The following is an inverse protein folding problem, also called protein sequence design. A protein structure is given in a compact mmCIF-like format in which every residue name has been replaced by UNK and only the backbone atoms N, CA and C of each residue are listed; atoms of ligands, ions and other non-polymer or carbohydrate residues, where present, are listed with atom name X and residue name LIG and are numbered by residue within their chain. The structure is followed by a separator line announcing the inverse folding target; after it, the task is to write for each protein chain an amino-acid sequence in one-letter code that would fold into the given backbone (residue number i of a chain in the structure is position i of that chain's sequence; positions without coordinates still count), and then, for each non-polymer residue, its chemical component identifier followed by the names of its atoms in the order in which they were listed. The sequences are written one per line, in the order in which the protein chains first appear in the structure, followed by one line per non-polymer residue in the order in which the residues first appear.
data_IF_088583376420
#
_entry.id   IF_088583376420
#
_cell.length_a   1.000
_cell.length_b   1.000
_cell.length_c   1.000
_cell.angle_alpha   90.00
_cell.angle_beta   90.00
_cell.angle_gamma   90.00
#
_symmetry.space_group_name_H-M   'P 1'
#
loop_
_entity.id
_entity.type
_entity.pdbx_description
1 polymer ?
#
# COMPACT_ATOMS: atom_id res chain seq x y z
N UNK A 1 4.16 44.19 -69.29
CA UNK A 1 3.46 42.82 -69.33
C UNK A 1 3.68 41.65 -68.32
N UNK A 2 3.05 41.85 -67.42
CA UNK A 2 4.06 40.71 -66.74
C UNK A 2 1.73 39.74 -65.71
N UNK A 3 2.19 38.37 -66.49
CA UNK A 3 0.85 37.90 -66.03
C UNK A 3 1.19 37.76 -64.32
N UNK A 4 0.34 37.47 -63.98
CA UNK A 4 0.17 37.08 -62.25
C UNK A 4 -0.53 35.90 -62.60
N UNK A 5 -0.08 34.32 -62.11
CA UNK A 5 -0.44 33.41 -62.01
C UNK A 5 -0.92 33.11 -60.19
N UNK A 6 -2.04 33.26 -60.34
CA UNK A 6 -2.89 32.62 -58.70
C UNK A 6 -2.71 30.99 -58.82
N UNK A 7 -1.61 31.19 -57.87
CA UNK A 7 -1.98 29.26 -57.03
C UNK A 7 -3.35 29.26 -56.09
N UNK A 8 -3.36 28.42 -56.98
CA UNK A 8 -4.69 27.62 -56.01
C UNK A 8 -4.44 26.98 -54.87
N UNK A 9 -4.46 27.45 -53.62
CA UNK A 9 -3.98 26.38 -52.34
C UNK A 9 -5.44 25.35 -52.52
N UNK A 10 -5.17 24.16 -52.65
CA UNK A 10 -5.28 23.13 -52.78
C UNK A 10 -5.66 22.76 -51.06
N UNK A 11 -6.38 22.93 -50.06
CA UNK A 11 -6.82 22.54 -48.99
C UNK A 11 -6.80 20.89 -48.88
N UNK A 12 -5.74 20.50 -48.39
CA UNK A 12 -5.56 19.01 -48.05
C UNK A 12 -6.42 19.05 -46.60
N UNK A 13 -7.43 19.05 -46.59
CA UNK A 13 -8.00 18.35 -45.66
C UNK A 13 -8.01 17.33 -44.89
N UNK A 14 -7.23 17.12 -43.54
CA UNK A 14 -6.74 16.46 -42.85
C UNK A 14 -7.17 15.08 -42.58
N UNK A 15 -7.39 13.47 -43.18
CA UNK A 15 -8.34 12.84 -43.25
C UNK A 15 -9.14 12.16 -41.91
N UNK A 16 -8.29 12.59 -40.87
CA UNK A 16 -8.45 12.65 -39.29
C UNK A 16 -9.54 13.92 -39.19
N UNK A 17 -9.57 15.09 -39.31
CA UNK A 17 -10.76 16.21 -39.56
C UNK A 17 -12.08 15.14 -40.40
N UNK A 18 -11.90 14.49 -41.86
CA UNK A 18 -13.06 13.94 -42.53
C UNK A 18 -13.82 12.77 -41.57
N UNK A 19 -12.82 11.91 -40.87
CA UNK A 19 -13.19 10.77 -39.80
C UNK A 19 -13.92 11.38 -39.02
N UNK A 20 -13.93 12.43 -38.36
CA UNK A 20 -14.52 13.01 -37.03
C UNK A 20 -15.56 14.22 -37.94
N UNK A 21 -15.81 13.91 -39.00
CA UNK A 21 -17.52 14.50 -38.99
C UNK A 21 -18.68 13.96 -39.02
N UNK A 22 -18.34 12.92 -39.15
CA UNK A 22 -19.40 11.85 -39.13
C UNK A 22 -19.74 10.91 -37.80
N UNK A 23 -18.96 11.62 -37.02
CA UNK A 23 -19.44 11.31 -36.05
C UNK A 23 -20.44 11.97 -35.16
N UNK A 24 -21.90 11.57 -34.44
CA UNK A 24 -22.47 12.53 -33.80
C UNK A 24 -21.95 12.78 -32.66
N UNK A 25 -21.06 13.80 -32.38
CA UNK A 25 -20.46 14.12 -31.02
C UNK A 25 -21.02 14.28 -29.44
N UNK A 26 -22.51 14.84 -29.87
CA UNK A 26 -23.67 14.47 -28.98
C UNK A 26 -23.87 13.44 -28.43
N UNK A 27 -23.85 12.25 -29.14
CA UNK A 27 -24.23 11.35 -29.20
C UNK A 27 -23.02 10.58 -28.27
N UNK A 28 -21.69 10.79 -29.01
CA UNK A 28 -20.27 10.13 -28.07
C UNK A 28 -20.22 11.07 -26.73
N UNK A 29 -20.47 12.23 -26.82
CA UNK A 29 -20.48 12.94 -25.10
C UNK A 29 -21.52 12.82 -24.59
N UNK A 30 -22.73 12.03 -24.92
CA UNK A 30 -23.38 11.67 -23.96
C UNK A 30 -23.53 10.38 -22.89
N UNK A 31 -22.83 9.52 -24.32
CA UNK A 31 -22.15 7.93 -23.58
C UNK A 31 -20.98 8.13 -22.90
N UNK A 32 -19.97 8.81 -23.14
CA UNK A 32 -18.62 9.24 -22.36
C UNK A 32 -19.37 10.01 -20.97
N UNK A 33 -20.33 10.95 -20.92
CA UNK A 33 -20.86 11.33 -20.09
C UNK A 33 -21.59 10.39 -19.00
N UNK A 34 -22.13 9.33 -19.16
CA UNK A 34 -23.20 8.30 -18.88
C UNK A 34 -22.35 7.37 -17.96
N UNK A 35 -21.23 7.27 -18.54
CA UNK A 35 -20.32 6.04 -18.02
C UNK A 35 -19.05 7.02 -17.08
N UNK A 36 -18.74 8.17 -16.98
CA UNK A 36 -17.83 8.67 -16.43
C UNK A 36 -19.02 9.11 -15.24
N UNK A 37 -20.42 9.66 -15.46
CA UNK A 37 -21.34 9.45 -14.49
C UNK A 37 -21.96 8.53 -13.49
N UNK A 38 -21.83 7.43 -14.26
CA UNK A 38 -22.05 5.80 -13.67
C UNK A 38 -20.98 5.48 -12.42
N UNK A 39 -19.37 5.62 -12.85
CA UNK A 39 -18.31 5.53 -12.37
C UNK A 39 -18.34 6.40 -10.72
N UNK A 40 -18.62 7.59 -11.05
CA UNK A 40 -18.13 8.96 -10.27
C UNK A 40 -19.55 8.67 -9.20
N UNK A 41 -21.04 8.55 -9.86
CA UNK A 41 -22.26 8.26 -8.84
C UNK A 41 -21.87 7.12 -8.20
N UNK A 42 -21.57 5.62 -8.73
CA UNK A 42 -21.25 4.54 -8.02
C UNK A 42 -20.42 5.11 -6.37
N UNK A 43 -18.94 5.62 -6.74
CA UNK A 43 -18.13 5.88 -5.77
C UNK A 43 -18.63 6.54 -4.78
N UNK A 44 -19.51 7.96 -5.17
CA UNK A 44 -20.47 8.16 -4.48
C UNK A 44 -21.27 8.02 -3.05
N UNK A 45 -22.17 6.77 -3.66
CA UNK A 45 -22.81 6.14 -2.77
C UNK A 45 -21.73 5.53 -2.14
N UNK A 46 -20.35 5.12 -2.06
CA UNK A 46 -19.77 4.16 -0.80
C UNK A 46 -18.51 5.17 -0.58
N UNK A 47 -18.43 5.76 -0.75
CA UNK A 47 -17.58 6.79 -0.30
C UNK A 47 -18.15 7.67 1.37
N UNK A 48 -18.37 7.70 2.01
CA UNK A 48 -18.66 8.73 3.31
C UNK A 48 -17.54 9.67 3.10
N UNK A 49 -16.56 10.03 2.46
CA UNK A 49 -15.76 11.20 2.65
C UNK A 49 -16.15 12.34 1.89
N UNK A 50 -16.47 13.02 2.29
CA UNK A 50 -17.01 14.52 2.29
C UNK A 50 -15.94 15.26 0.91
N UNK A 51 -14.51 14.22 0.84
CA UNK A 51 -13.59 14.63 0.02
C UNK A 51 -13.84 15.17 -1.27
N UNK A 52 -14.53 13.23 -1.33
CA UNK A 52 -14.80 12.62 -2.18
C UNK A 52 -15.88 13.58 -3.06
N UNK A 53 -16.61 13.83 -1.98
CA UNK A 53 -18.52 14.36 -2.94
C UNK A 53 -18.26 15.88 -3.48
N UNK A 54 -17.15 16.80 -3.11
CA UNK A 54 -16.50 17.67 -3.29
C UNK A 54 -15.99 17.52 -5.52
N UNK A 55 -15.01 16.23 -5.02
CA UNK A 55 -14.35 15.92 -6.63
C UNK A 55 -15.14 15.76 -7.53
N UNK A 56 -16.42 14.83 -7.02
CA UNK A 56 -17.16 14.19 -7.53
C UNK A 56 -18.10 15.01 -8.29
N UNK A 57 -18.47 16.12 -7.90
CA UNK A 57 -19.55 17.53 -7.81
C UNK A 57 -18.43 18.37 -8.78
N UNK A 58 -17.51 18.74 -8.78
CA UNK A 58 -16.34 19.09 -9.73
C UNK A 58 -16.28 18.70 -11.07
N UNK A 59 -16.72 17.46 -11.32
CA UNK A 59 -16.00 16.35 -12.17
C UNK A 59 -17.77 16.37 -12.98
N UNK A 60 -18.89 16.41 -11.95
CA UNK A 60 -20.20 16.35 -12.70
C UNK A 60 -20.23 17.71 -13.44
N UNK A 61 -19.76 18.69 -12.93
CA UNK A 61 -19.93 20.25 -13.38
C UNK A 61 -19.15 20.40 -15.04
N UNK A 62 -17.88 19.56 -14.57
CA UNK A 62 -16.91 19.79 -16.14
C UNK A 62 -17.97 19.02 -16.91
N UNK A 63 -18.23 17.83 -16.36
CA UNK A 63 -18.92 16.96 -17.83
C UNK A 63 -20.19 18.15 -18.44
N UNK A 64 -21.63 18.77 -17.68
CA UNK A 64 -22.10 19.22 -17.72
C UNK A 64 -21.48 20.33 -18.62
N UNK A 65 -20.50 20.89 -18.24
CA UNK A 65 -19.64 22.15 -19.11
C UNK A 65 -19.61 21.75 -20.58
N UNK A 66 -18.73 20.64 -20.56
CA UNK A 66 -18.33 20.28 -21.97
C UNK A 66 -19.55 19.67 -22.65
N UNK A 67 -20.82 19.56 -22.72
CA UNK A 67 -21.98 18.98 -23.20
C UNK A 67 -22.24 20.21 -23.79
N UNK A 68 -22.32 21.54 -23.80
CA UNK A 68 -23.05 22.91 -24.56
C UNK A 68 -24.41 22.73 -23.95
N UNK A 69 -24.96 22.02 -22.40
CA UNK A 69 -26.62 22.91 -22.80
C UNK A 69 -26.44 24.09 -21.33
N UNK A 70 -26.33 25.34 -22.52
CA UNK A 70 -26.90 26.02 -21.54
C UNK A 70 -27.49 26.10 -20.20
N UNK A 71 -28.50 25.85 -19.64
CA UNK A 71 -29.35 25.42 -19.02
C UNK A 71 -29.02 24.51 -17.94
N UNK A 72 -28.42 23.28 -18.14
CA UNK A 72 -27.92 22.67 -17.26
C UNK A 72 -26.93 22.68 -16.99
N UNK A 73 -25.86 23.87 -17.73
CA UNK A 73 -24.56 24.22 -17.20
C UNK A 73 -24.76 25.27 -15.76
N UNK A 74 -25.97 26.24 -15.84
CA UNK A 74 -26.12 27.00 -14.77
C UNK A 74 -26.65 26.23 -13.28
N UNK A 75 -27.45 24.64 -13.65
CA UNK A 75 -28.03 24.47 -12.55
C UNK A 75 -26.70 23.21 -12.17
N UNK A 76 -26.10 22.89 -12.73
CA UNK A 76 -24.92 22.58 -12.44
C UNK A 76 -23.88 23.33 -11.70
N UNK A 77 -23.50 24.20 -12.01
CA UNK A 77 -23.03 25.31 -11.22
C UNK A 77 -23.21 25.14 -10.01
N UNK A 78 -24.56 26.10 -10.10
CA UNK A 78 -25.33 26.29 -8.84
C UNK A 78 -25.24 25.78 -7.74
N UNK A 79 -25.60 23.88 -8.40
CA UNK A 79 -25.51 22.49 -7.11
C UNK A 79 -23.55 22.35 -7.14
N UNK A 80 -22.90 22.75 -7.97
CA UNK A 80 -21.58 22.58 -6.82
C UNK A 80 -21.40 23.86 -6.39
N UNK A 81 -21.61 25.18 -6.41
CA UNK A 81 -21.39 25.63 -5.62
C UNK A 81 -22.24 25.62 -4.44
N UNK A 82 -23.10 25.31 -3.80
CA UNK A 82 -23.98 24.67 -2.60
C UNK A 82 -23.18 23.62 -2.17
N UNK A 83 -22.84 22.44 -2.75
CA UNK A 83 -22.33 22.14 -2.06
C UNK A 83 -20.33 22.02 -1.56
N UNK A 84 -19.91 23.14 -1.93
CA UNK A 84 -18.60 23.74 -1.60
C UNK A 84 -19.10 24.53 -0.24
N UNK A 85 -20.32 25.12 -0.29
CA UNK A 85 -20.79 26.24 0.74
C UNK A 85 -21.21 25.09 2.62
N UNK A 86 -20.93 23.92 2.04
CA UNK A 86 -21.53 23.38 3.52
C UNK A 86 -20.13 23.19 4.58
N UNK A 87 -20.49 23.47 6.09
CA UNK A 87 -19.32 23.82 6.51
C UNK A 87 -18.55 22.43 6.87
N UNK A 88 -17.47 22.57 6.99
CA UNK A 88 -16.93 21.06 7.01
C UNK A 88 -16.76 20.57 9.08
N UNK A 89 -17.77 19.55 8.88
CA UNK A 89 -18.10 18.79 10.37
C UNK A 89 -16.57 18.38 10.94
N UNK A 90 -16.31 18.15 12.08
CA UNK A 90 -14.94 18.08 12.74
C UNK A 90 -15.09 16.90 12.18
N UNK A 91 -13.58 16.21 11.92
CA UNK A 91 -13.21 15.12 11.64
C UNK A 91 -13.76 14.27 13.22
N UNK A 92 -14.39 13.32 12.94
CA UNK A 92 -14.60 12.57 14.00
C UNK A 92 -13.23 12.36 15.00
N UNK A 93 -13.27 12.70 15.90
CA UNK A 93 -12.53 12.33 17.49
C UNK A 93 -11.95 10.73 17.14
N UNK A 94 -10.80 10.52 17.19
CA UNK A 94 -10.73 8.90 17.24
C UNK A 94 -11.36 8.06 18.10
N UNK A 95 -12.12 7.64 17.76
CA UNK A 95 -12.53 6.17 18.09
C UNK A 95 -11.98 5.61 19.12
N UNK A 96 -11.90 5.32 20.50
CA UNK A 96 -11.01 4.55 21.02
C UNK A 96 -11.52 2.84 20.16
N UNK A 97 -10.14 2.25 20.28
CA UNK A 97 -10.56 0.82 19.53
C UNK A 97 -11.91 0.09 20.39
N UNK A 98 -12.54 -1.00 20.05
CA UNK A 98 -13.87 -1.11 21.12
C UNK A 98 -12.85 -2.89 22.00
N UNK A 99 -13.48 -2.08 23.52
CA UNK A 99 -12.97 -3.25 24.27
C UNK A 99 -12.41 -4.63 24.04
N UNK A 100 -13.04 -5.16 22.86
CA UNK A 100 -12.98 -6.65 22.53
C UNK A 100 -11.48 -6.73 21.84
N UNK A 101 -10.69 -5.67 21.37
CA UNK A 101 -9.66 -6.84 20.40
C UNK A 101 -8.59 -6.86 21.43
N UNK A 102 -8.50 -7.07 22.62
CA UNK A 102 -8.16 -7.76 23.92
C UNK A 102 -7.95 -9.20 23.73
N UNK A 103 -8.85 -9.59 23.56
CA UNK A 103 -8.77 -11.23 23.48
C UNK A 103 -8.79 -12.27 22.35
N UNK A 104 -8.74 -11.09 21.23
CA UNK A 104 -9.04 -11.71 19.64
C UNK A 104 -7.69 -12.61 19.44
N UNK A 105 -6.23 -11.85 19.70
CA UNK A 105 -5.20 -12.56 19.18
C UNK A 105 -4.82 -13.98 19.67
N UNK A 106 -5.18 -14.46 21.05
CA UNK A 106 -5.08 -15.80 21.18
C UNK A 106 -6.02 -16.35 20.83
N UNK A 107 -7.26 -16.41 19.92
CA UNK A 107 -8.19 -16.99 19.34
C UNK A 107 -7.42 -17.26 17.71
N UNK A 108 -6.91 -15.69 17.37
CA UNK A 108 -6.37 -15.97 15.53
C UNK A 108 -5.52 -16.56 15.39
N UNK A 109 -5.56 -17.36 14.36
CA UNK A 109 -4.59 -18.45 13.58
C UNK A 109 -3.12 -17.89 13.49
N UNK A 110 -2.33 -18.13 14.12
CA UNK A 110 -1.41 -17.78 13.88
C UNK A 110 -0.04 -18.56 13.34
N UNK A 111 0.78 -18.33 12.22
CA UNK A 111 2.05 -19.37 11.87
C UNK A 111 3.58 -18.18 12.30
N UNK A 112 4.36 -18.31 12.97
CA UNK A 112 5.63 -17.83 12.95
C UNK A 112 6.70 -18.84 11.67
N UNK A 113 7.06 -17.73 10.58
CA UNK A 113 7.81 -18.74 9.06
C UNK A 113 9.01 -18.45 9.77
N UNK A 114 9.48 -19.99 9.56
CA UNK A 114 11.06 -20.56 10.17
C UNK A 114 11.89 -19.78 9.28
N UNK A 115 13.25 -19.25 9.77
CA UNK A 115 13.64 -18.92 9.53
C UNK A 115 14.72 -19.87 8.70
N UNK A 116 15.34 -19.70 7.45
CA UNK A 116 16.57 -21.01 7.13
C UNK A 116 17.41 -19.44 5.76
N UNK A 117 18.71 -19.74 6.36
CA UNK A 117 19.64 -19.17 5.83
C UNK A 117 20.65 -19.51 4.50
N UNK A 118 20.64 -21.00 4.94
CA UNK A 118 21.61 -21.87 4.05
C UNK A 118 21.06 -22.10 2.75
N UNK A 119 19.83 -22.93 2.58
CA UNK A 119 19.27 -22.74 1.16
C UNK A 119 17.84 -22.51 1.55
N UNK A 120 17.06 -22.27 0.47
CA UNK A 120 15.67 -21.79 -0.10
C UNK A 120 15.03 -22.46 0.14
N UNK A 121 14.12 -23.11 1.11
CA UNK A 121 12.96 -24.28 1.29
C UNK A 121 11.57 -23.16 1.34
N UNK A 122 10.87 -24.02 0.85
CA UNK A 122 9.51 -24.13 0.94
C UNK A 122 8.82 -23.82 2.07
N UNK A 123 8.09 -22.43 2.61
CA UNK A 123 7.85 -21.88 3.50
C UNK A 123 8.36 -21.41 4.66
N UNK A 124 9.82 -20.78 4.30
CA UNK A 124 11.00 -20.26 4.89
C UNK A 124 10.78 -19.24 4.04
N UNK A 125 11.75 -18.03 5.44
CA UNK A 125 12.20 -16.37 5.24
C UNK A 125 13.45 -16.43 5.33
N UNK A 126 14.02 -16.17 5.14
CA UNK A 126 15.79 -15.58 4.92
C UNK A 126 16.11 -13.86 4.74
N UNK A 127 16.86 -13.75 5.62
CA UNK A 127 17.38 -12.87 5.52
C UNK A 127 17.89 -12.36 3.67
N UNK A 128 17.45 -10.51 2.99
CA UNK A 128 17.75 -10.12 1.77
C UNK A 128 19.06 -9.21 2.05
N UNK A 129 20.05 -9.31 1.48
CA UNK A 129 20.82 -8.35 1.32
C UNK A 129 20.28 -6.95 0.91
N UNK A 130 20.55 -5.90 1.27
CA UNK A 130 20.26 -4.73 0.59
C UNK A 130 20.69 -4.68 -0.71
N UNK A 131 21.83 -4.74 -0.91
CA UNK A 131 22.36 -4.32 -2.05
C UNK A 131 22.26 -5.32 -3.32
N UNK A 132 20.67 -6.12 -3.08
CA UNK A 132 20.19 -6.69 -3.76
C UNK A 132 19.30 -6.14 -4.88
N UNK A 133 18.83 -4.32 -4.30
CA UNK A 133 17.92 -3.54 -4.43
C UNK A 133 18.96 -2.16 -5.10
N UNK A 134 18.01 -1.71 -5.79
CA UNK A 134 18.78 -0.43 -6.66
C UNK A 134 17.42 0.43 -6.18
N UNK A 135 18.33 1.41 -5.17
CA UNK A 135 17.47 2.62 -5.45
C UNK A 135 18.00 3.92 -6.10
N UNK A 136 17.23 4.71 -5.04
CA UNK A 136 17.76 6.49 -5.87
C UNK A 136 18.75 6.90 -5.58
N UNK A 137 20.13 7.19 -6.16
CA UNK A 137 21.16 7.42 -6.04
C UNK A 137 21.37 8.96 -5.21
N UNK A 138 22.76 9.37 -4.91
CA UNK A 138 22.72 10.61 -4.31
C UNK A 138 22.62 11.86 -5.47
N UNK A 139 22.63 11.81 -6.88
CA UNK A 139 22.77 12.56 -7.49
C UNK A 139 21.39 12.29 -8.33
N UNK A 140 20.05 11.58 -8.10
CA UNK A 140 19.15 11.14 -8.55
C UNK A 140 17.99 12.35 -9.10
N UNK A 141 17.95 13.26 -8.48
CA UNK A 141 17.01 14.24 -8.93
C UNK A 141 17.25 14.71 -10.08
N UNK A 142 18.77 15.18 -10.50
CA UNK A 142 19.52 15.07 -11.71
C UNK A 142 19.41 14.03 -12.45
N UNK A 143 19.87 12.93 -12.34
CA UNK A 143 20.49 12.00 -13.42
C UNK A 143 19.50 10.85 -13.53
N UNK A 144 18.42 10.68 -12.75
CA UNK A 144 17.89 8.97 -12.58
C UNK A 144 18.42 8.30 -12.48
N UNK A 145 19.65 8.38 -11.87
CA UNK A 145 20.55 7.02 -11.89
C UNK A 145 20.03 6.47 -10.49
N UNK A 146 19.92 4.91 -10.56
CA UNK A 146 19.47 3.84 -9.60
C UNK A 146 21.44 3.55 -8.91
N UNK A 147 21.47 3.24 -7.62
CA UNK A 147 22.67 2.67 -7.52
C UNK A 147 22.34 1.66 -6.23
N UNK A 148 23.03 0.28 -6.74
CA UNK A 148 22.55 -0.35 -4.83
C UNK A 148 22.84 -0.08 -3.44
N UNK A 149 21.70 -0.74 -2.98
CA UNK A 149 21.58 -0.10 -1.29
C UNK A 149 21.93 -0.30 -0.94
N UNK A 150 22.96 0.86 -0.02
CA UNK A 150 24.13 0.20 1.50
C UNK A 150 23.20 -0.05 2.18
N UNK A 151 24.11 -0.51 3.31
CA UNK A 151 23.31 -1.68 4.45
C UNK A 151 21.77 -1.17 4.63
N UNK A 152 21.47 -2.19 5.27
CA UNK A 152 20.14 -2.05 5.64
C UNK A 152 19.87 -0.96 7.02
N UNK A 153 18.94 -0.46 7.46
CA UNK A 153 19.08 0.72 8.55
C UNK A 153 18.26 -0.35 10.17
N UNK A 154 17.38 -1.25 9.57
CA UNK A 154 16.42 -2.39 10.54
C UNK A 154 17.26 -3.69 9.76
N UNK A 155 17.60 -5.06 10.59
CA UNK A 155 17.36 -6.12 10.21
C UNK A 155 16.26 -6.99 10.40
N UNK A 156 15.23 -7.93 9.44
CA UNK A 156 14.49 -8.26 9.80
C UNK A 156 14.56 -9.71 10.77
N UNK A 157 13.96 -9.87 11.82
CA UNK A 157 14.22 -10.80 13.28
C UNK A 157 13.01 -11.76 13.27
N UNK A 158 12.00 -11.34 12.71
CA UNK A 158 11.27 -12.70 13.05
C UNK A 158 9.85 -12.08 11.95
N UNK A 159 9.01 -13.37 11.49
CA UNK A 159 8.15 -13.08 10.49
C UNK A 159 6.89 -13.99 11.14
N UNK A 160 5.88 -13.35 11.24
CA UNK A 160 4.64 -14.18 11.38
C UNK A 160 3.64 -13.88 10.44
N UNK A 161 3.25 -14.68 9.86
CA UNK A 161 1.63 -14.40 9.24
C UNK A 161 0.19 -15.21 10.76
N UNK A 162 -0.63 -13.92 10.08
CA UNK A 162 -1.71 -14.08 10.78
C UNK A 162 -3.18 -14.45 9.78
N UNK A 163 -4.03 -15.05 10.00
CA UNK A 163 -5.42 -14.80 9.41
C UNK A 163 -6.22 -14.29 10.37
N UNK A 164 -6.63 -12.81 10.19
CA UNK A 164 -7.42 -12.44 10.65
C UNK A 164 -8.80 -12.26 9.67
N UNK A 165 -10.21 -12.88 10.17
CA UNK A 165 -11.60 -13.18 10.01
C UNK A 165 -12.68 -11.70 9.90
N UNK A 166 -11.97 -10.86 10.61
CA UNK A 166 -12.82 -9.45 11.22
C UNK A 166 -12.06 -8.21 10.41
N UNK A 167 -10.48 -8.36 9.62
CA UNK A 167 -9.89 -7.23 9.04
C UNK A 167 -8.73 -6.66 9.62
N UNK A 168 -8.22 -5.98 9.66
CA UNK A 168 -6.90 -5.49 10.02
C UNK A 168 -6.87 -5.40 11.54
N UNK A 169 -5.27 -5.89 11.90
CA UNK A 169 -5.50 -5.49 13.24
C UNK A 169 -4.38 -4.88 13.14
N UNK A 170 -4.35 -3.60 14.00
CA UNK A 170 -3.37 -2.63 14.48
C UNK A 170 -3.11 -2.82 15.63
N UNK A 171 -2.02 -2.03 16.31
CA UNK A 171 -1.61 -2.03 17.51
C UNK A 171 -1.05 -3.31 17.83
N UNK A 172 -0.82 -4.35 17.44
CA UNK A 172 -0.03 -5.37 17.73
C UNK A 172 0.87 -5.80 18.67
N UNK A 173 1.87 -5.11 18.77
CA UNK A 173 2.98 -5.36 19.58
C UNK A 173 2.03 -3.93 21.09
N UNK A 174 1.55 -3.42 20.92
CA UNK A 174 1.37 -2.69 21.80
C UNK A 174 0.66 -3.78 22.96
N UNK A 175 -0.40 -4.79 22.04
CA UNK A 175 -1.55 -5.57 23.12
C UNK A 175 -0.36 -6.92 23.11
N UNK A 176 0.46 -7.24 22.17
CA UNK A 176 1.20 -8.21 22.52
C UNK A 176 2.84 -8.19 22.83
N UNK A 177 3.28 -7.60 24.10
CA UNK A 177 4.65 -7.70 24.52
C UNK A 177 5.36 -8.55 24.07
N UNK A 178 4.89 -9.60 23.92
CA UNK A 178 6.18 -10.99 23.17
C UNK A 178 6.18 -10.74 22.15
N UNK A 179 5.51 -10.19 21.15
CA UNK A 179 5.81 -9.97 19.49
C UNK A 179 7.36 -8.99 19.32
N UNK A 180 7.57 -8.55 20.55
CA UNK A 180 8.82 -7.39 20.52
C UNK A 180 9.90 -7.98 20.27
N UNK A 181 10.29 -9.29 20.76
CA UNK A 181 11.38 -9.66 20.85
C UNK A 181 12.34 -9.12 21.83
N UNK A 182 12.31 -9.25 23.32
CA UNK A 182 12.66 -8.79 24.47
C UNK A 182 12.37 -7.31 24.57
N UNK A 183 13.56 -6.37 25.68
CA UNK A 183 13.53 -5.02 26.11
C UNK A 183 13.64 -4.60 25.01
N UNK A 184 13.29 -3.14 24.69
CA UNK A 184 13.42 -2.32 23.76
C UNK A 184 13.76 -0.95 24.17
N UNK A 185 14.85 -0.26 23.77
CA UNK A 185 15.12 1.18 23.76
C UNK A 185 15.13 2.13 22.50
N UNK A 186 14.99 3.42 22.77
CA UNK A 186 15.22 4.27 21.89
C UNK A 186 16.37 4.86 21.98
N UNK A 187 17.30 4.88 20.75
CA UNK A 187 18.77 5.31 20.36
C UNK A 187 18.64 6.42 19.73
N UNK A 188 18.73 7.63 19.90
CA UNK A 188 18.78 9.02 19.88
C UNK A 188 17.26 9.25 18.85
N UNK A 189 16.44 8.62 19.63
CA UNK A 189 15.27 8.87 18.51
C UNK A 189 14.53 7.92 17.31
N UNK A 190 15.39 6.86 17.22
CA UNK A 190 14.81 5.42 16.93
C UNK A 190 14.96 4.71 17.88
N UNK A 191 13.46 3.83 17.12
CA UNK A 191 13.26 2.34 18.28
C UNK A 191 14.64 1.62 18.02
N UNK A 192 14.49 0.56 19.11
CA UNK A 192 15.51 -0.65 18.84
C UNK A 192 14.69 -1.38 17.78
N UNK A 193 13.48 -1.72 18.13
CA UNK A 193 12.48 -2.50 17.71
C UNK A 193 11.42 -1.96 16.43
N UNK A 194 11.94 -1.84 15.46
CA UNK A 194 10.23 -1.54 14.10
C UNK A 194 9.52 -2.50 13.80
N UNK A 195 8.42 -2.15 13.50
CA UNK A 195 7.61 -3.67 13.26
C UNK A 195 6.20 -3.05 11.90
N UNK A 196 6.87 -4.05 10.81
CA UNK A 196 5.56 -3.92 9.78
C UNK A 196 4.64 -4.54 10.12
N UNK A 197 3.45 -3.87 10.03
CA UNK A 197 2.26 -4.69 10.06
C UNK A 197 1.37 -4.70 9.03
N UNK A 198 0.98 -5.71 8.19
CA UNK A 198 0.47 -5.31 6.45
C UNK A 198 -0.64 -6.37 6.60
N UNK A 199 -2.04 -5.54 6.51
CA UNK A 199 -2.76 -6.02 6.01
C UNK A 199 -3.56 -6.41 4.14
N UNK A 200 -3.15 -7.68 4.19
CA UNK A 200 -3.29 -7.58 3.06
C UNK A 200 -4.83 -8.85 2.31
N UNK A 201 -5.65 -8.20 1.00
CA UNK A 201 -7.07 -9.67 1.33
C UNK A 201 -6.91 -10.99 1.16
N UNK A 202 -7.67 -11.69 1.69
CA UNK A 202 -7.74 -12.55 1.83
C UNK A 202 -8.47 -13.13 0.46
N UNK A 203 -9.37 -11.97 0.29
CA UNK A 203 -10.66 -12.36 -0.87
C UNK A 203 -10.51 -11.64 -2.42
N UNK A 204 -10.64 -12.06 -3.44
CA UNK A 204 -10.77 -11.29 -4.62
C UNK A 204 -11.73 -9.60 -4.30
N UNK A 205 -11.18 -9.06 -4.60
CA UNK A 205 -11.53 -7.46 -4.83
C UNK A 205 -12.90 -7.44 -5.55
N UNK A 206 -14.02 -7.17 -4.46
CA UNK A 206 -15.33 -6.56 -5.01
C UNK A 206 -15.30 -5.61 -5.76
N UNK A 207 -16.26 -5.33 -6.60
CA UNK A 207 -16.48 -3.71 -7.14
C UNK A 207 -17.71 -2.93 -5.78
N UNK A 208 -17.83 -3.85 -4.99
CA UNK A 208 -18.42 -2.89 -3.92
C UNK A 208 -17.25 -2.47 -2.94
N UNK A 209 -16.26 -2.21 -3.30
CA UNK A 209 -15.08 -1.50 -2.37
C UNK A 209 -14.74 -2.94 -1.31
N UNK A 210 -13.70 -2.31 -0.65
CA UNK A 210 -13.10 -2.58 0.65
C UNK A 210 -13.85 -2.36 1.68
N UNK A 211 -14.23 -3.82 2.41
CA UNK A 211 -15.00 -3.30 3.98
C UNK A 211 -13.65 -3.32 4.76
N UNK A 212 -13.49 -2.42 5.88
CA UNK A 212 -12.23 -2.82 6.81
C UNK A 212 -12.75 -3.81 7.83
N UNK A 213 -14.05 -4.39 7.94
CA UNK A 213 -13.92 -5.85 8.44
C UNK A 213 -13.89 -6.70 7.35
N UNK A 214 -13.24 -6.90 6.34
CA UNK A 214 -13.33 -7.90 5.51
C UNK A 214 -12.03 -8.97 5.76
N UNK A 215 -12.06 -10.18 5.77
CA UNK A 215 -10.32 -10.95 6.12
C UNK A 215 -9.52 -10.73 5.42
N UNK A 216 -8.40 -10.60 6.35
CA UNK A 216 -7.33 -10.60 5.77
C UNK A 216 -6.35 -11.52 6.10
N UNK A 217 -4.93 -11.33 5.32
CA UNK A 217 -4.20 -12.03 5.91
C UNK A 217 -3.20 -10.74 6.01
N UNK A 218 -2.72 -11.06 7.50
CA UNK A 218 -1.40 -9.79 8.24
C UNK A 218 -0.33 -10.67 7.76
N UNK A 219 0.88 -9.88 7.37
CA UNK A 219 1.72 -9.90 7.51
C UNK A 219 2.51 -9.22 8.50
N UNK A 220 3.28 -9.65 9.72
CA UNK A 220 4.45 -9.01 10.66
C UNK A 220 5.44 -9.26 10.32
N UNK A 221 5.91 -8.35 10.18
CA UNK A 221 7.72 -8.24 9.97
C UNK A 221 8.19 -7.36 11.14
N UNK A 222 9.11 -8.89 12.52
CA UNK A 222 9.58 -7.90 13.39
C UNK A 222 11.16 -7.23 13.11
N UNK A 223 11.46 -6.27 13.43
CA UNK A 223 12.73 -5.41 12.78
C UNK A 223 13.65 -5.38 14.29
N UNK A 224 14.97 -5.21 14.25
CA UNK A 224 16.27 -4.91 15.19
C UNK A 224 16.40 -4.00 14.29
N UNK A 225 16.91 -2.80 15.18
CA UNK A 225 18.03 -2.03 14.26
C UNK A 225 19.34 -2.60 13.77
N UNK A 226 19.96 -2.48 12.84
CA UNK A 226 21.47 -2.94 12.37
C UNK A 226 22.34 -2.36 13.17
N UNK A 227 23.48 -3.48 13.55
CA UNK A 227 24.73 -2.70 14.26
C UNK A 227 25.13 -1.73 13.76
N UNK A 228 25.39 -1.57 12.63
CA UNK A 228 25.95 -0.40 11.77
C UNK A 228 25.33 0.94 12.44
N UNK A 229 23.99 1.09 12.01
CA UNK A 229 23.18 1.81 12.62
C UNK A 229 23.06 2.46 13.90
N UNK A 230 22.70 1.30 15.14
CA UNK A 230 23.19 1.48 16.16
C UNK A 230 24.41 1.93 16.19
N UNK A 231 25.09 1.44 15.86
CA UNK A 231 26.71 2.51 16.58
C UNK A 231 26.52 3.63 15.93
N UNK A 232 26.25 4.39 14.65
CA UNK A 232 25.83 5.87 14.50
C UNK A 232 25.10 6.10 15.42
N UNK A 233 24.12 5.64 15.51
CA UNK A 233 22.89 6.68 16.51
C UNK A 233 23.25 6.81 18.25
N UNK A 234 24.05 5.66 18.46
CA UNK A 234 24.95 5.63 19.41
C UNK A 234 26.47 6.66 20.20
N UNK A 235 26.99 6.79 18.95
CA UNK A 235 28.05 7.34 19.38
C UNK A 235 28.31 8.78 18.48
N UNK A 236 27.07 9.27 17.55
CA UNK A 236 27.19 10.37 17.11
C UNK A 236 25.80 11.08 17.56
N UNK A 237 25.99 11.94 18.21
CA UNK A 237 24.60 12.60 19.23
C UNK A 237 24.13 13.58 17.90
N UNK A 238 24.92 13.87 17.46
CA UNK A 238 24.63 15.18 16.11
C UNK A 238 24.01 14.70 14.94
N UNK A 239 22.77 14.24 14.67
CA UNK A 239 22.20 13.65 13.46
C UNK A 239 21.89 14.69 12.40
N UNK A 240 22.88 16.00 12.51
CA UNK A 240 23.04 16.53 10.95
C UNK A 240 24.53 15.82 10.44
N UNK A 241 25.08 14.77 11.08
CA UNK A 241 26.19 14.53 10.58
C UNK A 241 26.20 12.78 10.02
N UNK A 242 24.23 12.45 10.53
CA UNK A 242 24.25 11.16 10.00
C UNK A 242 23.82 11.03 8.92
N UNK A 243 24.41 9.62 8.19
CA UNK A 243 23.65 9.17 6.72
C UNK A 243 22.31 9.76 6.28
N UNK A 244 22.41 10.16 5.07
CA UNK A 244 21.09 10.34 4.66
C UNK A 244 19.83 9.80 4.71
N UNK A 245 20.17 9.09 4.85
CA UNK A 245 19.01 7.61 4.46
C UNK A 245 18.43 7.43 5.83
N UNK A 246 19.11 7.15 7.40
CA UNK A 246 19.32 7.31 8.61
C UNK A 246 18.93 8.34 8.92
N UNK A 247 18.96 9.77 8.75
CA UNK A 247 18.13 10.81 8.99
C UNK A 247 16.99 10.52 8.72
N UNK A 248 16.89 10.29 7.29
CA UNK A 248 15.29 10.40 6.66
C UNK A 248 14.45 9.40 7.45
N UNK A 249 15.16 8.43 7.85
CA UNK A 249 14.29 7.22 8.46
C UNK A 249 13.64 8.04 9.77
N UNK A 250 14.49 7.98 10.78
CA UNK A 250 14.47 9.13 12.02
C UNK A 250 13.49 10.04 12.16
N UNK A 251 13.67 10.71 11.21
CA UNK A 251 12.40 11.75 11.08
C UNK A 251 11.09 11.22 10.23
N UNK A 252 11.31 9.97 9.56
CA UNK A 252 9.78 10.00 9.05
C UNK A 252 9.23 8.75 10.32
N UNK A 253 10.02 8.44 11.24
CA UNK A 253 9.45 7.49 12.39
C UNK A 253 8.47 8.38 13.26
N UNK A 254 8.87 9.80 13.54
CA UNK A 254 9.13 10.65 14.37
C UNK A 254 7.86 11.50 14.07
N UNK A 255 7.90 12.07 12.58
CA UNK A 255 7.19 13.19 12.42
C UNK A 255 5.74 12.61 11.23
N UNK A 256 5.77 11.42 10.65
CA UNK A 256 5.25 10.87 9.99
C UNK A 256 3.91 10.38 10.55
N UNK A 257 3.63 10.17 11.55
CA UNK A 257 2.11 9.65 12.25
C UNK A 257 1.42 11.69 12.19
N UNK A 258 1.88 12.15 12.00
CA UNK A 258 1.51 13.76 11.99
C UNK A 258 1.49 14.36 11.10
N UNK A 259 2.08 14.19 9.73
CA UNK A 259 2.58 14.36 8.87
C UNK A 259 2.02 13.32 7.39
N UNK A 260 0.54 13.48 6.71
CA UNK A 260 0.78 12.42 5.73
C UNK A 260 1.47 12.40 4.76
N UNK A 261 2.54 13.80 4.31
CA UNK A 261 2.75 13.69 2.95
C UNK A 261 4.08 12.83 3.91
N UNK A 262 4.66 13.07 4.68
CA UNK A 262 5.74 12.27 4.93
C UNK A 262 4.91 10.54 5.03
N UNK A 263 4.07 10.64 5.57
CA UNK A 263 3.70 9.15 5.52
C UNK A 263 3.98 8.16 4.68
N UNK A 264 3.33 9.20 3.57
CA UNK A 264 2.73 8.55 2.00
C UNK A 264 4.37 8.45 1.35
N UNK A 265 5.35 8.68 2.35
CA UNK A 265 7.02 8.09 1.22
C UNK A 265 7.37 6.86 1.48
N UNK A 266 6.76 5.88 2.43
CA UNK A 266 6.94 4.86 2.68
C UNK A 266 7.07 3.42 1.32
N UNK A 267 7.91 3.17 0.51
CA UNK A 267 7.76 2.34 -0.71
C UNK A 267 8.38 0.94 -0.40
N UNK A 268 7.92 0.16 -0.72
CA UNK A 268 8.14 -1.32 -1.02
C UNK A 268 8.87 -1.50 -2.24
N UNK A 269 9.86 -2.30 -2.42
CA UNK A 269 10.21 -3.18 -3.33
C UNK A 269 10.01 -4.43 -3.53
N UNK A 270 9.00 -5.08 -4.38
CA UNK A 270 9.09 -6.43 -4.74
C UNK A 270 9.77 -7.43 -5.62
N UNK A 271 10.51 -7.96 -5.79
CA UNK A 271 11.21 -8.92 -6.63
C UNK A 271 10.68 -10.38 -6.83
N UNK A 272 9.91 -10.43 -7.70
CA UNK A 272 9.32 -11.82 -7.88
C UNK A 272 9.77 -12.83 -8.49
N UNK A 273 10.48 -14.31 -8.49
CA UNK A 273 10.47 -14.76 -9.27
C UNK A 273 9.95 -15.46 -8.92
N UNK A 274 9.44 -17.05 -10.67
CA UNK A 274 8.89 -18.31 -10.02
C UNK A 274 9.34 -19.38 -9.92
N UNK A 275 8.92 -20.22 -9.30
CA UNK A 275 9.84 -21.61 -9.26
C UNK A 275 9.62 -22.43 -10.24
N UNK A 276 10.37 -23.41 -9.96
CA UNK A 276 9.80 -24.91 -11.21
C UNK A 276 10.14 -24.15 -12.27
N UNK A 277 10.38 -23.28 -13.19
CA UNK A 277 10.67 -22.65 -14.32
C UNK A 277 9.97 -22.31 -15.17
N UNK A 278 8.50 -22.08 -14.16
CA UNK A 278 7.18 -21.85 -14.29
C UNK A 278 7.26 -20.26 -15.24
N UNK A 279 6.43 -19.64 -15.79
CA UNK A 279 6.68 -18.74 -16.34
C UNK A 279 5.92 -17.69 -15.54
N UNK A 280 6.69 -16.11 -15.02
CA UNK A 280 5.96 -15.46 -13.82
C UNK A 280 4.67 -14.52 -14.62
N UNK A 281 3.61 -14.76 -13.68
CA UNK A 281 2.57 -14.27 -14.63
C UNK A 281 2.90 -12.50 -14.82
N UNK A 282 2.12 -12.16 -15.87
CA UNK A 282 2.56 -11.07 -16.94
C UNK A 282 2.45 -9.52 -15.37
N UNK A 283 1.49 -9.58 -15.19
CA UNK A 283 1.35 -8.74 -14.08
C UNK A 283 2.61 -8.34 -13.31
N UNK A 284 2.76 -9.45 -12.63
CA UNK A 284 4.40 -9.76 -11.41
C UNK A 284 5.69 -9.23 -12.39
N UNK A 285 5.55 -9.88 -13.38
CA UNK A 285 7.13 -9.37 -14.38
C UNK A 285 7.01 -7.86 -14.31
N UNK A 286 5.60 -7.56 -15.16
CA UNK A 286 5.62 -6.23 -14.95
C UNK A 286 5.95 -4.96 -13.97
N UNK A 287 5.62 -5.78 -12.66
CA UNK A 287 5.87 -5.07 -11.37
C UNK A 287 7.15 -5.12 -10.69
N UNK A 288 7.51 -6.61 -10.70
CA UNK A 288 8.33 -6.71 -10.18
C UNK A 288 9.89 -5.71 -10.33
N UNK A 289 10.45 -5.19 -9.18
CA UNK A 289 11.80 -4.60 -9.02
C UNK A 289 11.01 -2.93 -9.08
N UNK A 290 10.10 -2.79 -9.35
CA UNK A 290 9.35 -1.32 -8.92
C UNK A 290 9.16 -1.05 -8.01
N UNK A 291 9.37 0.11 -7.15
CA UNK A 291 8.67 0.60 -6.24
C UNK A 291 7.21 0.94 -6.34
N UNK A 292 6.39 0.41 -5.36
CA UNK A 292 5.33 1.04 -5.01
C UNK A 292 5.39 1.67 -3.92
N UNK A 293 4.45 2.83 -3.57
CA UNK A 293 4.10 3.59 -2.63
C UNK A 293 3.10 2.75 -1.74
N UNK A 294 3.48 2.73 -0.43
CA UNK A 294 2.53 1.73 0.18
C UNK A 294 1.87 2.80 1.13
N UNK A 295 1.54 3.91 1.61
CA UNK A 295 0.91 4.34 2.64
C UNK A 295 0.32 5.69 1.71
N UNK A 296 0.29 5.40 0.23
CA UNK A 296 -0.43 6.27 -0.52
C UNK A 296 -1.38 5.72 -1.32
N UNK A 297 -2.90 6.15 -0.90
CA UNK A 297 -3.63 5.98 -1.88
C UNK A 297 -3.33 6.43 -3.54
N UNK A 298 -3.84 5.46 -5.06
CA UNK A 298 -3.17 5.98 -5.81
C UNK A 298 -3.61 7.19 -6.73
N UNK A 299 -2.27 7.73 -7.57
CA UNK A 299 -2.74 9.25 -8.08
C UNK A 299 -3.96 9.97 -8.19
N UNK A 300 -4.93 8.69 -7.91
CA UNK A 300 -6.55 9.44 -8.65
C UNK A 300 -6.89 9.77 -6.90
N UNK A 301 -6.86 9.28 -6.30
CA UNK A 301 -7.71 9.07 -4.73
C UNK A 301 -7.40 10.27 -3.88
N UNK A 302 -5.55 10.81 -3.96
CA UNK A 302 -5.04 11.99 -3.51
C UNK A 302 -5.28 11.54 -1.68
N UNK A 303 -5.76 10.39 -1.11
CA UNK A 303 -5.02 10.03 -0.01
C UNK A 303 -4.20 9.56 0.36
N UNK A 304 -3.45 10.36 1.04
CA UNK A 304 -2.18 10.62 1.72
C UNK A 304 -1.97 10.09 3.59
N UNK A 305 -0.85 9.38 3.65
CA UNK A 305 -1.12 9.10 5.10
C UNK A 305 -1.52 7.76 5.43
N UNK A 306 -1.86 7.23 4.90
CA UNK A 306 -2.64 5.60 5.34
C UNK A 306 -2.23 5.00 6.29
N UNK A 307 -0.93 4.71 6.04
CA UNK A 307 -0.61 4.14 7.59
C UNK A 307 -0.43 4.57 8.48
N UNK A 308 -0.87 3.52 9.61
CA UNK A 308 -1.40 4.01 10.93
C UNK A 308 -0.08 3.63 11.90
N UNK A 309 0.13 4.06 13.26
CA UNK A 309 1.32 4.32 14.01
C UNK A 309 1.40 3.96 15.13
N UNK A 310 1.67 3.08 15.88
CA UNK A 310 1.67 3.05 17.31
C UNK A 310 2.84 2.82 17.89
N UNK A 311 3.37 2.81 18.43
CA UNK A 311 4.41 3.55 19.88
C UNK A 311 4.50 3.08 21.36
N UNK A 312 5.47 2.76 21.98
CA UNK A 312 5.76 2.87 23.60
C UNK A 312 7.53 2.51 23.17
N UNK A 313 8.01 2.71 24.93
CA UNK A 313 9.62 2.54 25.13
C UNK A 313 9.93 1.72 24.00
N UNK A 314 11.14 2.26 22.69
CA UNK A 314 11.85 1.68 22.36
C UNK A 314 11.35 0.94 21.06
N UNK A 315 10.31 1.26 20.56
CA UNK A 315 9.42 0.11 19.45
C UNK A 315 8.76 1.40 19.26
N UNK A 316 8.13 0.79 17.28
CA UNK A 316 7.18 1.53 16.72
C UNK A 316 6.98 0.71 16.07
N UNK A 317 5.66 0.54 15.81
CA UNK A 317 4.86 -0.35 14.71
C UNK A 317 4.52 0.46 13.69
N UNK A 318 4.45 0.54 12.71
CA UNK A 318 3.75 0.84 11.17
C UNK A 318 3.10 -0.24 10.67
N UNK A 319 1.50 -0.04 10.48
CA UNK A 319 0.20 -0.95 10.27
C UNK A 319 -0.53 0.18 8.69
N UNK A 320 -0.61 -1.01 8.07
CA UNK A 320 -0.37 -0.84 6.46
C UNK A 320 -1.82 -1.58 6.18
N UNK A 321 -2.89 -0.64 5.89
CA UNK A 321 -3.87 -2.18 5.28
C UNK A 321 -4.33 -1.46 3.92
N UNK A 322 -3.92 -2.91 3.00
CA UNK A 322 -3.48 -2.72 1.30
C UNK A 322 -4.92 -2.13 0.89
N UNK A 323 -5.99 -3.17 1.67
CA UNK A 323 -6.83 -3.28 1.55
C UNK A 323 -7.65 -1.25 1.48
N UNK A 324 -7.62 -0.69 2.22
CA UNK A 324 -7.86 0.35 2.30
C UNK A 324 -6.77 1.46 1.32
N UNK A 325 -5.39 1.08 1.52
CA UNK A 325 -4.28 2.02 1.17
C UNK A 325 -4.42 1.85 -0.72
N UNK A 326 -4.58 0.91 -1.42
CA UNK A 326 -4.71 0.69 -3.03
C UNK A 326 -5.74 0.58 -3.70
N UNK A 327 -5.65 1.01 -4.52
CA UNK A 327 -6.80 0.70 -5.75
C UNK A 327 -7.33 -0.26 -5.95
N UNK A 328 -8.74 -0.51 -6.56
CA UNK A 328 -9.57 -1.75 -6.71
C UNK A 328 -8.14 -2.97 -7.49
N UNK A 329 -7.51 -2.09 -8.88
CA UNK A 329 -6.53 -2.71 -9.35
C UNK A 329 -5.15 -3.52 -8.67
N UNK A 330 -5.03 -2.57 -8.17
CA UNK A 330 -4.08 -2.86 -7.02
C UNK A 330 -3.93 -3.90 -5.85
N UNK A 331 -5.26 -3.74 -5.08
CA UNK A 331 -5.76 -4.71 -4.29
C UNK A 331 -5.93 -6.77 -5.19
N UNK A 332 -6.34 -6.17 -6.42
CA UNK A 332 -6.53 -7.62 -6.86
C UNK A 332 -4.92 -7.69 -7.79
N UNK A 333 -4.38 -7.07 -7.60
CA UNK A 333 -2.82 -7.62 -7.69
C UNK A 333 -2.28 -8.46 -6.64
N UNK A 334 -2.68 -7.63 -5.60
CA UNK A 334 -2.14 -8.26 -4.16
C UNK A 334 -2.43 -9.40 -3.46
N UNK A 335 -3.61 -9.69 -3.91
CA UNK A 335 -4.49 -10.83 -4.03
C UNK A 335 -4.13 -12.00 -4.72
N UNK A 336 -3.85 -11.53 -6.07
CA UNK A 336 -3.17 -12.70 -6.46
C UNK A 336 -1.92 -12.97 -6.34
N UNK A 337 -1.01 -12.30 -5.83
CA UNK A 337 0.11 -12.61 -5.53
C UNK A 337 -0.03 -13.52 -4.40
N UNK A 338 -0.60 -12.61 -3.27
CA UNK A 338 -0.73 -13.43 -2.20
C UNK A 338 -1.49 -14.75 -2.75
N UNK A 339 -2.13 -14.89 -2.97
CA UNK A 339 -2.69 -16.41 -3.46
C UNK A 339 -1.79 -17.81 -4.79
N UNK A 340 -0.74 -16.65 -4.90
CA UNK A 340 0.63 -17.85 -5.83
C UNK A 340 1.74 -17.71 -4.95
N UNK A 341 1.63 -17.27 -3.66
CA UNK A 341 2.97 -17.10 -2.82
C UNK A 341 4.10 -18.63 -2.72
N UNK A 342 2.79 -19.70 -2.90
CA UNK A 342 3.43 -21.04 -2.65
C UNK A 342 3.95 -21.39 -4.30
N UNK A 343 4.45 -20.87 -4.82
CA UNK A 343 4.70 -20.94 -6.13
C UNK A 343 5.87 -19.67 -6.68
N UNK A 344 6.31 -18.90 -5.90
CA UNK A 344 6.64 -17.89 -6.00
C UNK A 344 8.43 -17.46 -4.75
N UNK A 345 9.48 -17.74 -5.20
CA UNK A 345 10.13 -16.29 -4.83
C UNK A 345 10.38 -15.18 -4.70
N UNK A 346 10.47 -14.13 -3.56
CA UNK A 346 9.79 -13.24 -3.03
C UNK A 346 11.17 -12.48 -2.57
N UNK A 347 11.81 -11.52 -3.10
CA UNK A 347 12.67 -10.63 -2.23
C UNK A 347 11.58 -9.40 -1.88
N UNK A 348 12.02 -8.76 -0.98
CA UNK A 348 10.89 -7.94 -0.58
C UNK A 348 11.88 -6.58 0.00
N UNK A 349 11.68 -5.58 -0.06
CA UNK A 349 12.52 -4.51 0.96
C UNK A 349 11.46 -3.45 1.11
N UNK A 350 11.94 -2.54 2.06
CA UNK A 350 11.08 -1.77 2.56
C UNK A 350 12.24 -0.20 2.55
N UNK A 351 11.76 0.88 1.98
CA UNK A 351 12.96 2.06 2.12
C UNK A 351 12.11 3.11 1.73
N UNK A 352 12.12 4.15 2.07
CA UNK A 352 11.90 5.84 2.11
C UNK A 352 12.11 6.51 0.81
N UNK A 353 11.27 7.28 0.30
CA UNK A 353 10.70 7.81 -1.15
C UNK A 353 11.61 9.00 -0.49
N UNK A 354 12.96 9.40 -0.98
CA UNK A 354 13.55 11.14 -0.41
C UNK A 354 13.31 11.66 -2.02
N UNK A 355 12.89 13.26 -1.42
CA UNK A 355 12.72 13.98 -2.70
C UNK A 355 13.35 15.19 -2.20
N UNK A 356 14.49 15.13 -1.64
CA UNK A 356 15.87 16.17 -1.38
C UNK A 356 17.16 16.27 -1.98
N UNK A 357 17.89 16.74 -2.23
CA UNK A 357 19.59 15.88 -2.20
C UNK A 357 20.08 15.86 -1.13
N UNK A 358 19.91 16.53 0.16
CA UNK A 358 20.05 16.15 1.56
C UNK A 358 19.21 14.59 2.21
N UNK A 359 18.29 14.05 1.46
CA UNK A 359 17.87 12.93 1.79
C UNK A 359 18.27 11.27 1.01
N UNK A 360 19.48 12.07 0.09
CA UNK A 360 19.74 10.82 -0.80
C UNK A 360 20.85 10.91 -0.79
N UNK A 361 21.95 9.65 -0.53
CA UNK A 361 20.82 8.31 -1.41
C UNK A 361 20.10 7.75 -0.81
N UNK A 362 18.84 6.97 -1.43
CA UNK A 362 17.88 6.15 -0.69
C UNK A 362 18.18 4.70 -0.37
N UNK A 363 18.36 4.50 1.38
CA UNK A 363 18.83 3.20 1.51
C UNK A 363 17.62 1.84 1.99
N UNK A 364 17.44 0.63 1.89
CA UNK A 364 16.84 0.15 2.59
C UNK A 364 16.74 0.17 4.10
N UNK A 365 15.55 0.21 4.32
CA UNK A 365 15.40 0.10 5.81
C UNK A 365 15.26 -0.99 6.92
N UNK A 366 14.69 -2.18 5.76
CA UNK A 366 14.34 -3.58 5.78
C UNK A 366 14.32 -4.29 4.83
N UNK A 367 14.70 -5.73 4.68
CA UNK A 367 14.41 -6.66 3.74
C UNK A 367 14.17 -7.95 4.08
N UNK A 368 13.37 -8.82 3.27
CA UNK A 368 13.60 -10.25 3.53
C UNK A 368 13.44 -10.64 2.17
N UNK A 369 13.73 -12.29 2.05
CA UNK A 369 13.17 -13.20 1.22
C UNK A 369 12.81 -13.95 1.46
N UNK A 370 10.91 -14.34 1.27
CA UNK A 370 10.55 -15.56 1.20
C UNK A 370 10.46 -16.92 0.24
N UNK A 371 10.25 -17.92 0.61
CA UNK A 371 10.37 -19.39 -0.32
C UNK A 371 8.81 -19.71 -0.53
N UNK A 372 8.15 -20.12 -1.51
CA UNK A 372 6.81 -20.72 -1.73
C UNK A 372 5.94 -20.79 -0.36
N UNK A 373 5.91 -19.72 0.28
CA UNK A 373 4.74 -19.40 1.60
C UNK A 373 3.48 -19.93 1.01
N UNK A 374 2.97 -21.33 1.06
CA UNK A 374 1.50 -21.53 1.35
C UNK A 374 0.98 -21.50 2.80
N UNK A 375 -0.16 -20.45 2.51
CA UNK A 375 -0.23 -19.69 3.51
C UNK A 375 -1.89 -20.58 3.72
N UNK A 376 -2.50 -21.13 2.67
CA UNK A 376 -3.44 -21.60 2.72
C UNK A 376 -3.63 -23.26 3.24
N UNK A 377 -2.56 -24.03 2.54
CA UNK A 377 -2.52 -25.35 3.51
C UNK A 377 -1.46 -25.31 4.97
N UNK A 378 -1.26 -24.13 4.99
CA UNK A 378 -0.33 -23.88 6.31
C UNK A 378 -1.58 -23.84 7.25
N UNK A 379 -2.47 -22.89 7.22
CA UNK A 379 -3.57 -22.23 7.85
C UNK A 379 -4.64 -23.43 8.18
N UNK A 380 -5.24 -24.36 7.28
CA UNK A 380 -5.65 -25.20 6.88
C UNK A 380 -5.37 -26.42 8.19
N UNK A 381 -3.78 -26.87 8.12
CA UNK A 381 -3.24 -27.32 9.49
C UNK A 381 -3.32 -27.33 10.45
N UNK A 382 -2.92 -25.43 10.71
CA UNK A 382 -2.95 -25.10 12.10
C UNK A 382 -4.67 -25.41 12.51
N UNK A 383 -5.66 -25.19 11.69
CA UNK A 383 -6.86 -25.37 12.36
C UNK A 383 -7.39 -26.55 12.82
N UNK A 384 -7.16 -27.58 11.61
CA UNK A 384 -6.90 -29.10 12.44
C UNK A 384 -6.34 -29.52 13.44
N UNK A 385 -5.14 -29.13 13.83
CA UNK A 385 -4.22 -29.43 14.76
C UNK A 385 -5.16 -28.72 16.29
N UNK A 386 -5.48 -27.88 16.09
CA UNK A 386 -6.32 -26.84 16.80
C UNK A 386 -7.83 -27.44 17.35
N UNK A 387 -8.06 -28.16 16.38
CA UNK A 387 -9.53 -28.89 16.23
C UNK A 387 -9.42 -30.51 17.04
N UNK A 388 -8.44 -31.32 16.85
CA UNK A 388 -7.61 -32.55 17.12
C UNK A 388 -7.47 -32.14 18.82
N UNK A 389 -7.37 -30.45 19.61
CA UNK A 389 -6.74 -31.06 20.50
C UNK A 389 -7.78 -30.37 21.68
N UNK A 390 -8.60 -30.18 20.98
CA UNK A 390 -9.79 -29.48 21.76
C UNK A 390 -10.49 -31.13 22.69
N UNK A 391 -11.09 -30.99 23.67
CA UNK A 391 -11.51 -32.12 24.70
C UNK A 391 -13.21 -32.54 23.49
N UNK A 392 -12.89 -34.16 23.33
CA UNK A 392 -14.20 -34.84 22.61
C UNK A 392 -15.35 -34.38 23.36
N UNK A 393 -16.01 -33.39 23.11
CA UNK A 393 -17.50 -32.54 23.38
C UNK A 393 -18.13 -31.10 23.89
N UNK A 394 -16.77 -30.17 23.39
CA UNK A 394 -16.99 -28.87 23.22
C UNK A 394 -17.64 -28.60 21.51
N UNK A 395 -18.15 -29.62 20.41
CA UNK A 395 -17.94 -29.27 19.09
C UNK A 395 -19.15 -28.95 18.15
N UNK A 396 -19.85 -28.86 19.15
CA UNK A 396 -21.41 -28.93 18.72
C UNK A 396 -22.08 -26.66 18.24
N UNK A 397 -21.08 -26.30 18.42
CA UNK A 397 -21.47 -25.14 18.01
C UNK A 397 -20.72 -24.12 17.37
N UNK A 398 -19.37 -24.07 16.60
CA UNK A 398 -18.43 -22.56 16.54
C UNK A 398 -18.13 -23.46 15.20
N UNK A 399 -18.76 -23.87 14.14
CA UNK A 399 -18.07 -23.83 12.91
C UNK A 399 -19.68 -24.20 11.88
N UNK A 400 -20.60 -23.99 12.12
CA UNK A 400 -21.46 -24.35 11.19
C UNK A 400 -22.00 -23.64 9.92
N UNK A 401 -21.33 -22.11 9.72
CA UNK A 401 -21.44 -20.89 9.04
C UNK A 401 -21.26 -21.03 7.74
N UNK A 402 -19.89 -21.73 7.50
CA UNK A 402 -18.87 -21.72 6.63
C UNK A 402 -18.60 -22.80 5.17
N UNK A 403 -19.64 -23.49 5.03
CA UNK A 403 -19.32 -24.32 4.13
C UNK A 403 -20.14 -24.31 3.41
N UNK A 404 -21.25 -23.35 2.77
CA UNK A 404 -21.82 -23.45 1.62
C UNK A 404 -20.90 -22.67 -0.01
#
# INVERSE_FOLDING_TARGET
DVSSDSDSDDDVVDPLQQALQGVDRAAMASHLSLVTLGLVGYDLIQSEDYSFRRLATLAIAIACWLCHAGEVKKAALKAATAVLDVPETPLPTRREPPRRMRTMLEDVPRWTVPREEAEPTPNTWRHSPADTFQLRGGSYLRDRVKIKSDKATYEVVDVRVLRSPEGAMPDLLTHHPSLRGGETRSLNGLPETLALNIAAPCEAPSISGWRPASPCWILLLVLKIADHARAIATDEPDVSKWPPGLRLCRRWLRDAPNDPYLCARLKGVFQVRALDGEQLPRVFAKWSGKPVLMAAAGALSRRLGLAKFSSGPGFVEVHLDIGESFSYMGRGAVYLMMSKLSTLDADVCFTLEGRADDELPEVVFGAASFTALDLENKFKQLRQRALESLPSGEFAGLFDDDIK
#
